data_IF_820863601510
#
_entry.id   IF_820863601510
#
_cell.length_a   1.000
_cell.length_b   1.000
_cell.length_c   1.000
_cell.angle_alpha   90.00
_cell.angle_beta   90.00
_cell.angle_gamma   90.00
#
_symmetry.space_group_name_H-M   'P 1'
#
loop_
_entity.id
_entity.type
_entity.pdbx_description
1 polymer ?
#
# COMPACT_ATOMS: atom_id res chain seq x y z
N UNK A 1 40.48 63.26 48.66
CA UNK A 1 40.29 63.25 50.03
C UNK A 1 39.40 61.82 49.81
N UNK A 2 40.66 60.85 50.44
CA UNK A 2 40.26 59.72 51.52
C UNK A 2 39.53 58.81 51.13
N UNK A 3 40.14 57.72 50.96
CA UNK A 3 39.65 56.40 51.49
C UNK A 3 38.06 55.77 51.03
N UNK A 4 38.32 54.42 50.24
CA UNK A 4 38.13 53.45 50.99
C UNK A 4 38.35 51.91 50.25
N UNK A 5 38.90 51.36 51.29
CA UNK A 5 39.18 49.66 50.54
C UNK A 5 38.07 48.72 51.35
N UNK A 6 37.28 48.39 50.59
CA UNK A 6 36.89 46.85 51.02
C UNK A 6 36.75 45.47 49.75
N UNK A 7 37.29 44.35 49.67
CA UNK A 7 36.86 43.35 49.23
C UNK A 7 35.64 42.81 49.30
N UNK A 8 35.07 42.03 47.89
CA UNK A 8 33.79 40.87 47.93
C UNK A 8 34.10 40.12 46.67
N UNK A 9 34.53 38.64 47.00
CA UNK A 9 34.95 37.49 46.16
C UNK A 9 33.38 37.62 45.28
N UNK A 10 34.05 36.98 43.73
CA UNK A 10 32.94 36.85 42.58
C UNK A 10 31.92 35.77 43.27
N UNK A 11 30.34 36.18 42.98
CA UNK A 11 29.35 35.15 42.58
C UNK A 11 28.96 35.02 41.20
N UNK A 12 29.73 34.64 40.36
CA UNK A 12 28.83 33.73 39.19
C UNK A 12 27.45 33.58 40.16
N UNK A 13 26.34 33.40 39.21
CA UNK A 13 25.19 33.40 39.05
C UNK A 13 25.53 32.26 38.34
N UNK A 14 25.35 30.85 39.27
CA UNK A 14 25.31 29.40 38.61
C UNK A 14 23.81 29.47 37.96
N UNK A 15 23.98 29.38 36.54
CA UNK A 15 23.04 28.58 35.94
C UNK A 15 22.47 27.12 36.26
N UNK A 16 21.44 26.90 36.21
CA UNK A 16 20.67 25.96 36.82
C UNK A 16 21.54 24.43 36.21
N UNK A 17 21.77 23.86 37.05
CA UNK A 17 22.46 22.63 36.71
C UNK A 17 22.16 21.39 35.71
N UNK A 18 22.32 21.21 34.43
CA UNK A 18 22.18 20.23 33.45
C UNK A 18 22.26 19.18 34.58
N UNK A 19 21.03 18.46 34.69
CA UNK A 19 20.98 16.74 35.38
C UNK A 19 21.53 16.43 34.41
N UNK A 20 22.91 15.67 34.56
CA UNK A 20 23.46 14.78 33.66
C UNK A 20 22.33 13.46 33.11
N UNK A 21 22.44 13.29 32.50
CA UNK A 21 21.24 11.87 31.99
C UNK A 21 21.52 10.76 32.67
N UNK A 22 22.65 10.78 33.28
CA UNK A 22 23.44 9.67 34.28
C UNK A 22 22.51 9.73 35.76
N UNK A 23 22.00 10.25 35.94
CA UNK A 23 21.28 10.37 37.51
C UNK A 23 19.88 9.70 37.32
N UNK A 24 19.05 9.81 36.07
CA UNK A 24 18.03 9.68 35.81
C UNK A 24 17.99 8.34 35.73
N UNK A 25 19.26 7.45 35.00
CA UNK A 25 19.30 6.21 35.12
C UNK A 25 19.52 5.34 36.35
N UNK A 26 20.12 6.02 37.65
CA UNK A 26 20.38 5.27 38.36
C UNK A 26 18.78 5.14 39.29
N UNK A 27 18.10 5.95 39.13
CA UNK A 27 16.38 5.73 40.16
C UNK A 27 15.44 4.81 39.41
N UNK A 28 16.03 4.19 38.14
CA UNK A 28 15.16 3.12 37.33
C UNK A 28 15.28 1.90 37.88
N UNK A 29 14.25 1.44 38.88
CA UNK A 29 14.65 0.46 39.38
C UNK A 29 14.93 -0.90 38.57
N UNK A 30 15.79 -1.93 38.86
CA UNK A 30 16.78 -3.08 38.36
C UNK A 30 15.21 -3.90 37.54
N UNK A 31 15.07 -3.71 36.23
CA UNK A 31 13.95 -5.11 35.68
C UNK A 31 12.86 -3.88 35.55
N UNK A 32 12.74 -2.85 35.91
CA UNK A 32 11.50 -1.75 35.53
C UNK A 32 11.19 -1.70 34.32
N UNK A 33 12.24 -1.63 33.43
CA UNK A 33 12.12 -1.33 31.91
C UNK A 33 11.61 -2.14 31.10
N UNK A 34 12.13 -4.25 32.08
CA UNK A 34 11.58 -5.27 31.47
C UNK A 34 9.91 -5.39 31.93
N UNK A 35 9.75 -4.55 33.09
CA UNK A 35 8.37 -4.58 33.18
C UNK A 35 7.47 -3.65 32.40
N UNK A 36 7.71 -2.65 32.26
CA UNK A 36 6.76 -1.83 31.11
C UNK A 36 6.94 -2.34 29.57
N UNK A 37 8.20 -3.14 29.21
CA UNK A 37 7.72 -3.79 28.15
C UNK A 37 6.98 -4.65 27.89
N UNK A 38 6.18 -5.44 28.96
CA UNK A 38 5.04 -6.05 29.05
C UNK A 38 3.80 -5.77 29.05
N UNK A 39 4.42 -4.77 29.92
CA UNK A 39 2.58 -3.91 30.10
C UNK A 39 2.28 -3.14 28.41
N UNK A 40 0.51 -3.90 29.19
CA UNK A 40 -0.38 -3.98 27.46
C UNK A 40 -0.51 -2.33 27.28
N UNK A 41 -0.55 -1.37 28.04
CA UNK A 41 -0.65 -0.04 27.50
C UNK A 41 0.71 0.28 26.68
N UNK A 42 2.07 0.37 27.28
CA UNK A 42 3.18 0.22 26.01
C UNK A 42 2.96 -0.54 25.22
N UNK A 43 2.88 -1.49 25.05
CA UNK A 43 2.88 -2.91 23.46
C UNK A 43 1.86 -2.30 22.62
N UNK A 44 0.58 -1.41 23.19
CA UNK A 44 -0.21 -0.88 22.16
C UNK A 44 0.63 0.13 21.34
N UNK A 45 1.10 1.08 22.33
CA UNK A 45 2.31 2.08 21.76
C UNK A 45 2.67 1.89 21.24
N UNK A 46 3.82 0.71 21.41
CA UNK A 46 4.50 0.35 20.47
C UNK A 46 4.52 0.22 19.13
N UNK A 47 3.21 -1.08 19.23
CA UNK A 47 2.50 -1.24 17.67
C UNK A 47 1.83 -0.24 17.14
N UNK A 48 1.44 0.92 17.15
CA UNK A 48 0.80 2.15 16.58
C UNK A 48 1.95 2.91 16.57
N UNK A 49 2.62 3.71 17.16
CA UNK A 49 4.47 4.08 16.97
C UNK A 49 4.75 3.21 15.88
N UNK A 50 4.89 2.15 15.83
CA UNK A 50 5.81 1.23 14.93
C UNK A 50 4.84 1.51 13.25
N UNK A 51 3.61 0.95 13.33
CA UNK A 51 2.92 1.43 12.19
C UNK A 51 3.06 2.64 11.63
N UNK A 52 2.25 3.93 12.54
CA UNK A 52 2.84 5.26 11.92
C UNK A 52 4.19 5.38 11.25
N UNK A 53 5.28 4.79 11.82
CA UNK A 53 6.16 5.25 11.13
C UNK A 53 6.62 4.52 10.22
N UNK A 54 5.89 3.36 10.11
CA UNK A 54 6.59 2.40 8.90
C UNK A 54 5.32 2.80 7.66
N UNK A 55 4.27 3.58 7.93
CA UNK A 55 3.24 3.86 6.59
C UNK A 55 4.02 5.33 6.47
N UNK A 56 4.69 5.95 6.90
CA UNK A 56 5.66 6.73 6.36
C UNK A 56 6.66 6.81 5.53
N UNK A 57 7.31 5.33 6.24
CA UNK A 57 8.59 5.09 4.96
C UNK A 57 8.00 4.37 4.09
N UNK A 58 7.00 3.82 3.87
CA UNK A 58 6.10 3.56 2.61
C UNK A 58 5.92 4.79 1.55
N UNK A 59 5.46 5.78 2.54
CA UNK A 59 4.91 6.73 1.82
C UNK A 59 6.38 7.48 0.76
N UNK A 60 7.88 7.28 1.57
CA UNK A 60 8.74 8.11 1.23
C UNK A 60 9.57 7.42 0.31
N UNK A 61 9.34 5.86 0.25
CA UNK A 61 10.07 5.02 -0.69
C UNK A 61 9.71 5.21 -1.66
N UNK A 62 7.97 4.74 -1.49
CA UNK A 62 7.19 4.79 -2.85
C UNK A 62 6.32 5.37 -2.94
N UNK A 63 6.23 6.79 -3.24
CA UNK A 63 5.36 7.64 -2.97
C UNK A 63 4.21 7.62 -4.37
N UNK A 64 4.35 6.87 -5.04
CA UNK A 64 3.24 6.57 -6.23
C UNK A 64 3.98 5.17 -6.77
N UNK A 65 3.20 4.42 -6.72
CA UNK A 65 3.08 3.03 -7.22
C UNK A 65 2.82 3.06 -8.51
N UNK A 66 2.17 3.95 -9.52
CA UNK A 66 2.16 4.24 -10.41
C UNK A 66 3.69 4.65 -10.93
N UNK A 67 4.32 5.74 -10.60
CA UNK A 67 4.84 6.05 -11.64
C UNK A 67 6.57 5.05 -11.00
N UNK A 68 7.54 5.48 -12.37
CA UNK A 68 8.59 4.70 -12.41
C UNK A 68 9.31 4.94 -11.45
N UNK A 69 10.01 3.84 -11.19
CA UNK A 69 10.90 3.74 -9.72
C UNK A 69 12.33 3.36 -10.81
N UNK A 70 13.79 3.84 -10.21
CA UNK A 70 14.75 3.03 -10.56
C UNK A 70 15.22 1.96 -10.21
N UNK A 71 15.64 0.89 -11.57
CA UNK A 71 15.51 -0.41 -10.96
C UNK A 71 16.90 -0.70 -9.59
N UNK A 72 17.65 -0.11 -9.51
CA UNK A 72 18.44 -0.57 -8.56
C UNK A 72 17.82 -0.09 -6.95
N UNK A 73 16.73 1.03 -7.41
CA UNK A 73 16.04 1.63 -5.73
C UNK A 73 15.03 0.64 -5.49
N UNK A 74 13.98 0.10 -6.65
CA UNK A 74 13.32 -1.11 -6.52
C UNK A 74 14.18 -2.65 -5.75
N UNK A 75 15.03 -2.38 -6.45
CA UNK A 75 16.09 -3.78 -5.55
C UNK A 75 16.47 -3.83 -4.55
N UNK A 76 16.93 -2.29 -3.99
CA UNK A 76 17.24 -2.01 -2.73
C UNK A 76 15.77 -2.11 -1.63
N UNK A 77 15.01 -1.55 -2.27
CA UNK A 77 13.53 -1.97 -1.38
C UNK A 77 13.17 -3.07 -1.31
N UNK A 78 13.44 -4.28 -2.62
CA UNK A 78 12.74 -5.28 -1.81
C UNK A 78 13.99 -6.62 -1.19
N UNK A 79 15.43 -5.85 -1.62
CA UNK A 79 16.61 -6.91 -0.28
C UNK A 79 15.76 -6.13 1.10
N UNK A 80 15.76 -4.73 1.46
CA UNK A 80 15.47 -4.49 2.84
C UNK A 80 14.29 -5.26 3.05
N UNK A 81 13.34 -5.33 2.48
CA UNK A 81 11.82 -5.84 2.69
C UNK A 81 12.12 -7.77 3.01
N UNK A 82 12.78 -8.05 2.75
CA UNK A 82 13.59 -9.45 2.62
C UNK A 82 14.10 -9.51 4.42
N UNK A 83 14.86 -8.64 4.53
CA UNK A 83 15.74 -8.87 5.75
C UNK A 83 15.11 -8.18 6.99
N UNK A 84 14.21 -7.41 6.98
CA UNK A 84 13.58 -7.04 8.01
C UNK A 84 13.12 -7.65 9.15
N UNK A 85 12.25 -8.89 8.89
CA UNK A 85 12.11 -9.64 9.84
C UNK A 85 13.05 -10.02 11.01
N UNK A 86 14.22 -10.05 9.64
CA UNK A 86 15.16 -11.74 10.47
C UNK A 86 16.15 -10.71 11.48
N UNK A 87 16.42 -9.36 11.01
CA UNK A 87 17.20 -8.19 11.39
C UNK A 87 16.33 -7.89 12.67
N UNK A 88 15.34 -7.76 12.89
CA UNK A 88 14.18 -7.39 13.76
C UNK A 88 14.48 -8.32 15.06
N UNK A 89 14.06 -9.62 14.21
CA UNK A 89 14.38 -10.74 15.86
C UNK A 89 15.52 -11.08 16.20
N UNK A 90 16.83 -10.54 15.31
CA UNK A 90 18.18 -10.54 15.94
C UNK A 90 18.28 -9.57 17.20
N UNK A 91 17.62 -8.40 16.62
CA UNK A 91 17.64 -7.04 17.62
C UNK A 91 17.26 -7.29 18.74
N UNK A 92 15.88 -7.93 19.08
CA UNK A 92 15.17 -8.25 20.09
C UNK A 92 15.14 -9.21 20.72
N UNK A 93 16.66 -10.10 20.33
CA UNK A 93 16.55 -11.61 20.78
C UNK A 93 16.74 -11.17 22.58
N UNK A 94 17.05 -10.29 23.28
CA UNK A 94 16.97 -10.07 24.54
C UNK A 94 15.49 -9.29 25.63
N UNK A 95 14.50 -8.91 24.54
CA UNK A 95 13.81 -8.36 24.96
C UNK A 95 12.35 -9.48 25.32
N UNK A 96 11.17 -9.10 26.10
CA UNK A 96 10.36 -10.09 26.81
C UNK A 96 9.21 -10.15 25.08
N UNK A 97 9.13 -11.83 25.01
CA UNK A 97 8.32 -12.31 23.84
C UNK A 97 7.27 -11.51 23.79
N UNK A 98 6.61 -10.83 24.46
CA UNK A 98 5.18 -10.24 24.40
C UNK A 98 5.74 -8.71 23.22
N UNK A 99 6.43 -8.20 23.42
CA UNK A 99 7.25 -7.25 22.65
C UNK A 99 7.56 -7.30 21.05
N UNK A 100 8.55 -8.57 21.18
CA UNK A 100 8.81 -9.06 20.56
C UNK A 100 7.92 -9.83 19.23
N UNK A 101 7.26 -10.03 19.59
CA UNK A 101 5.82 -10.55 18.95
C UNK A 101 5.19 -9.07 18.08
N UNK A 102 5.06 -8.56 18.91
CA UNK A 102 4.19 -7.00 18.59
C UNK A 102 4.78 -6.84 17.20
N UNK A 103 6.54 -6.30 17.51
CA UNK A 103 7.07 -5.73 17.14
C UNK A 103 7.47 -6.43 15.36
N UNK A 104 7.50 -8.12 15.42
CA UNK A 104 7.27 -8.76 14.58
C UNK A 104 6.57 -8.89 13.50
N UNK A 105 5.24 -8.76 13.76
CA UNK A 105 3.78 -8.76 13.31
C UNK A 105 3.91 -7.15 11.94
N UNK A 106 4.77 -6.18 13.25
CA UNK A 106 4.41 -4.74 12.49
C UNK A 106 5.45 -4.81 11.57
N UNK A 107 6.46 -5.68 11.33
CA UNK A 107 7.56 -5.12 10.59
C UNK A 107 7.43 -6.46 9.48
N UNK A 108 6.86 -7.49 9.64
CA UNK A 108 6.48 -8.29 8.67
C UNK A 108 5.43 -8.03 7.62
N UNK A 109 3.74 -6.95 7.92
CA UNK A 109 3.38 -6.01 7.57
C UNK A 109 4.13 -5.04 6.74
N UNK A 110 4.99 -4.45 7.43
CA UNK A 110 5.61 -3.78 6.55
C UNK A 110 6.50 -4.38 5.24
N UNK A 111 7.42 -5.57 5.45
CA UNK A 111 8.13 -6.18 4.54
C UNK A 111 7.07 -6.77 3.89
N UNK A 112 5.79 -6.97 3.52
CA UNK A 112 4.69 -7.44 2.85
C UNK A 112 4.27 -6.30 1.58
N UNK A 113 4.09 -5.22 2.47
CA UNK A 113 3.78 -3.82 1.73
C UNK A 113 4.39 -3.32 0.43
N UNK A 114 5.72 -3.57 1.14
CA UNK A 114 7.05 -2.84 0.01
C UNK A 114 7.55 -3.87 -1.10
N UNK A 115 7.16 -5.71 -0.53
CA UNK A 115 6.93 -6.32 -1.81
C UNK A 115 5.79 -6.25 -3.07
N UNK A 116 4.57 -5.70 -2.89
CA UNK A 116 3.45 -5.76 -2.82
C UNK A 116 3.84 -4.45 -3.93
N UNK A 117 3.80 -3.29 -3.38
CA UNK A 117 3.86 -2.45 -4.05
C UNK A 117 5.01 -1.82 -4.90
N UNK A 118 6.26 -2.53 -4.71
CA UNK A 118 7.27 -2.77 -6.19
C UNK A 118 6.62 -3.92 -6.67
N UNK A 119 5.80 -4.49 -6.80
CA UNK A 119 5.57 -5.93 -7.99
C UNK A 119 4.55 -4.95 -8.38
N UNK A 120 3.68 -4.17 -8.37
CA UNK A 120 2.26 -3.49 -8.57
C UNK A 120 3.01 -2.71 -9.23
N UNK A 121 4.13 -1.77 -8.93
CA UNK A 121 5.44 -0.77 -9.39
C UNK A 121 5.29 -2.00 -10.63
N UNK A 122 6.15 -2.68 -10.54
CA UNK A 122 6.47 -3.03 -12.14
C UNK A 122 5.53 -3.63 -13.29
N UNK A 123 4.49 -4.18 -12.49
CA UNK A 123 3.07 -4.09 -13.80
C UNK A 123 2.90 -3.01 -14.21
N UNK A 124 2.58 -2.21 -13.66
CA UNK A 124 2.33 -0.88 -13.96
C UNK A 124 3.57 -0.40 -14.97
N UNK A 125 4.93 -0.91 -15.09
CA UNK A 125 6.11 -0.16 -16.12
C UNK A 125 5.64 -1.06 -16.99
N UNK A 126 5.27 -2.50 -16.98
CA UNK A 126 4.83 -3.25 -18.42
C UNK A 126 3.94 -2.93 -18.69
N UNK A 127 2.97 -2.52 -18.42
CA UNK A 127 1.44 -2.16 -18.50
C UNK A 127 1.69 -0.18 -19.46
N UNK A 128 2.18 -0.14 -19.35
CA UNK A 128 2.91 1.51 -20.40
C UNK A 128 3.22 0.95 -21.79
N UNK A 129 3.80 -0.14 -21.41
CA UNK A 129 4.70 -0.35 -22.39
C UNK A 129 3.40 -0.92 -23.40
N UNK A 130 2.60 -1.54 -23.17
CA UNK A 130 1.60 -1.79 -23.91
C UNK A 130 0.16 -1.05 -24.20
N UNK A 131 -0.11 0.07 -23.30
CA UNK A 131 -0.13 1.51 -23.23
C UNK A 131 0.07 2.04 -24.32
N UNK A 132 1.34 2.12 -24.36
CA UNK A 132 1.83 3.20 -25.40
C UNK A 132 2.19 2.32 -26.71
N UNK A 133 1.71 1.55 -27.19
CA UNK A 133 1.79 0.36 -28.51
C UNK A 133 0.54 0.61 -28.93
N UNK A 134 0.56 1.51 -30.06
CA UNK A 134 -0.97 1.60 -30.71
C UNK A 134 -1.10 0.36 -31.70
N UNK A 135 0.11 -0.21 -32.02
CA UNK A 135 -0.94 -1.45 -32.77
C UNK A 135 -0.97 -2.45 -32.32
N UNK A 136 -0.49 -2.86 -30.91
CA UNK A 136 -1.29 -3.31 -29.84
C UNK A 136 -2.64 -3.32 -29.41
N UNK A 137 -2.85 -1.61 -29.08
CA UNK A 137 -3.92 -1.39 -28.69
C UNK A 137 -5.46 -1.30 -29.70
N UNK A 138 -4.85 -1.26 -31.31
CA UNK A 138 -5.65 -1.77 -32.09
C UNK A 138 -6.18 -3.23 -31.95
N UNK A 139 -5.42 -3.95 -32.36
CA UNK A 139 -5.69 -5.43 -32.11
C UNK A 139 -6.03 -6.00 -30.99
N UNK A 140 -6.01 -4.84 -29.00
CA UNK A 140 -6.65 -5.54 -28.47
C UNK A 140 -8.31 -4.87 -28.62
N UNK A 141 -8.95 -3.45 -29.26
CA UNK A 141 -9.71 -3.26 -29.61
C UNK A 141 -10.33 -4.19 -30.66
N UNK A 142 -9.75 -4.84 -31.34
CA UNK A 142 -10.59 -5.86 -32.72
C UNK A 142 -10.94 -7.14 -31.73
N UNK A 143 -9.75 -7.79 -30.81
CA UNK A 143 -10.29 -8.99 -30.05
C UNK A 143 -11.55 -8.52 -29.16
N UNK A 144 -11.54 -7.65 -28.53
CA UNK A 144 -12.40 -6.94 -27.19
C UNK A 144 -14.06 -7.17 -28.11
N UNK A 145 -14.09 -6.40 -29.03
CA UNK A 145 -15.18 -6.00 -29.82
C UNK A 145 -15.69 -7.81 -30.05
N UNK A 146 -15.12 -8.65 -30.10
CA UNK A 146 -15.60 -10.28 -30.22
C UNK A 146 -15.97 -11.14 -29.26
N UNK A 147 -15.82 -10.18 -27.81
CA UNK A 147 -16.16 -10.62 -26.98
C UNK A 147 -17.48 -11.07 -26.46
N UNK A 148 -17.86 -11.52 -26.60
CA UNK A 148 -19.62 -11.91 -26.10
C UNK A 148 -20.10 -11.38 -24.34
N UNK A 149 -20.28 -10.19 -24.18
CA UNK A 149 -19.98 -9.09 -23.57
C UNK A 149 -21.78 -9.50 -22.87
N UNK A 150 -22.80 -10.22 -24.29
CA UNK A 150 -24.08 -10.07 -23.14
C UNK A 150 -24.39 -11.75 -22.30
N UNK A 151 -23.33 -12.08 -22.53
CA UNK A 151 -23.14 -13.66 -21.85
C UNK A 151 -22.18 -13.20 -20.55
N UNK A 152 -21.52 -12.65 -20.64
CA UNK A 152 -20.37 -11.85 -19.21
C UNK A 152 -21.58 -11.14 -18.69
N UNK A 153 -22.35 -10.08 -18.96
CA UNK A 153 -23.53 -9.89 -18.06
C UNK A 153 -24.15 -10.76 -17.45
N UNK A 154 -24.91 -11.50 -18.30
CA UNK A 154 -26.00 -12.41 -17.55
C UNK A 154 -25.29 -13.42 -16.97
N UNK A 155 -24.33 -14.13 -16.70
CA UNK A 155 -23.26 -14.47 -15.76
C UNK A 155 -23.14 -13.64 -14.71
N UNK A 156 -22.20 -12.64 -14.71
CA UNK A 156 -22.22 -11.72 -13.67
C UNK A 156 -23.11 -11.26 -12.50
N UNK A 157 -24.49 -11.06 -13.45
CA UNK A 157 -25.74 -10.92 -12.34
C UNK A 157 -26.26 -12.04 -12.24
N UNK A 158 -26.10 -13.24 -12.71
CA UNK A 158 -26.49 -14.25 -12.19
C UNK A 158 -25.60 -15.14 -11.16
N UNK A 159 -24.35 -14.76 -11.12
CA UNK A 159 -23.36 -15.74 -9.94
C UNK A 159 -23.02 -14.14 -8.91
N UNK A 160 -22.45 -13.15 -9.49
CA UNK A 160 -22.16 -12.14 -8.61
C UNK A 160 -23.38 -10.83 -7.72
N UNK A 161 -24.31 -11.23 -8.09
CA UNK A 161 -25.64 -10.10 -8.29
C UNK A 161 -24.80 -8.62 -8.64
N UNK A 162 -24.03 -8.79 -10.02
CA UNK A 162 -23.70 -7.45 -10.76
C UNK A 162 -24.59 -6.58 -10.52
N UNK A 163 -24.68 -5.39 -10.65
CA UNK A 163 -25.55 -4.27 -11.62
C UNK A 163 -25.89 -4.46 -12.72
N UNK A 164 -26.72 -4.09 -13.41
CA UNK A 164 -25.96 -4.57 -14.94
C UNK A 164 -25.50 -3.00 -15.78
N UNK A 165 -26.67 -2.08 -14.81
CA UNK A 165 -25.62 -0.70 -15.43
C UNK A 165 -24.61 -0.49 -14.98
N UNK A 166 -24.12 -0.95 -14.02
CA UNK A 166 -22.21 -1.03 -13.59
C UNK A 166 -21.77 -1.88 -14.68
N UNK A 167 -22.05 -3.21 -14.92
CA UNK A 167 -20.94 -3.69 -15.41
C UNK A 167 -21.42 -3.34 -17.27
N UNK A 168 -22.70 -2.63 -18.09
CA UNK A 168 -22.47 -2.26 -19.14
C UNK A 168 -21.73 -0.77 -19.16
N UNK A 169 -22.19 -0.19 -18.26
CA UNK A 169 -20.78 1.21 -18.26
C UNK A 169 -19.62 0.92 -18.09
N UNK A 170 -19.35 -0.38 -17.18
CA UNK A 170 -17.50 -1.08 -17.26
C UNK A 170 -16.79 -0.59 -18.24
N UNK A 171 -18.20 -2.00 -19.60
CA UNK A 171 -17.83 -2.25 -20.72
C UNK A 171 -17.53 -1.32 -21.83
N UNK A 172 -18.64 0.00 -21.27
CA UNK A 172 -18.40 1.00 -22.66
C UNK A 172 -17.05 2.09 -22.28
N UNK A 173 -16.95 2.54 -21.08
CA UNK A 173 -15.96 3.21 -20.28
C UNK A 173 -14.06 2.59 -20.81
N UNK A 174 -14.26 1.24 -20.75
CA UNK A 174 -13.35 0.76 -20.97
C UNK A 174 -12.99 -0.07 -22.71
N UNK A 175 -13.66 0.57 -22.77
CA UNK A 175 -14.12 0.50 -24.74
C UNK A 175 -13.68 1.97 -25.67
N UNK A 176 -14.08 2.62 -24.46
CA UNK A 176 -13.59 4.32 -25.14
C UNK A 176 -12.27 5.03 -24.59
N UNK A 177 -12.01 4.22 -23.27
CA UNK A 177 -10.54 4.62 -22.85
C UNK A 177 -9.48 3.92 -23.44
N UNK A 178 -9.77 2.71 -24.08
CA UNK A 178 -9.28 2.20 -25.18
C UNK A 178 -8.93 2.36 -26.25
N UNK A 179 -9.81 3.22 -27.20
CA UNK A 179 -9.98 3.93 -28.07
C UNK A 179 -8.96 5.16 -28.06
N UNK A 180 -8.69 5.77 -27.16
CA UNK A 180 -8.04 6.75 -26.95
C UNK A 180 -6.73 7.04 -26.65
N UNK A 181 -6.05 7.65 -26.86
CA UNK A 181 -4.43 7.95 -26.39
C UNK A 181 -4.63 7.90 -25.14
N UNK A 182 -4.81 7.20 -24.27
CA UNK A 182 -4.88 7.09 -22.57
C UNK A 182 -3.61 6.89 -21.97
N UNK A 183 -3.14 7.65 -20.75
CA UNK A 183 -2.19 7.55 -20.11
C UNK A 183 -2.49 6.59 -18.91
N UNK A 184 -1.38 6.04 -18.39
CA UNK A 184 -1.86 4.80 -17.41
C UNK A 184 -2.66 5.56 -16.11
N UNK A 185 -1.95 7.03 -16.06
CA UNK A 185 -2.49 7.77 -15.15
C UNK A 185 -4.24 7.73 -15.54
N UNK A 186 -4.58 7.79 -16.34
CA UNK A 186 -5.94 8.37 -16.42
C UNK A 186 -6.83 6.71 -16.46
N UNK A 187 -5.93 5.87 -17.08
CA UNK A 187 -6.64 5.16 -16.53
C UNK A 187 -6.82 4.15 -14.79
N UNK A 188 -5.94 5.06 -14.02
CA UNK A 188 -5.85 4.54 -12.78
C UNK A 188 -7.64 5.31 -12.52
N UNK A 189 -7.45 6.60 -13.20
CA UNK A 189 -8.32 6.96 -12.77
C UNK A 189 -9.76 7.01 -12.94
N UNK A 190 -9.69 6.45 -14.20
CA UNK A 190 -11.16 5.29 -14.14
C UNK A 190 -11.47 4.44 -13.51
N UNK A 191 -10.15 3.62 -12.90
CA UNK A 191 -10.72 2.71 -11.98
C UNK A 191 -10.79 3.28 -10.73
N UNK A 192 -10.39 4.22 -10.11
CA UNK A 192 -10.56 5.52 -8.90
C UNK A 192 -12.33 5.49 -8.79
N UNK A 193 -12.78 5.93 -10.12
CA UNK A 193 -14.21 6.49 -10.24
C UNK A 193 -14.99 5.07 -9.93
N UNK A 194 -14.93 3.82 -10.64
CA UNK A 194 -15.47 2.89 -10.66
C UNK A 194 -15.13 2.44 -8.77
N UNK A 195 -14.25 2.37 -8.18
CA UNK A 195 -14.48 1.92 -6.47
C UNK A 195 -15.58 3.26 -5.75
N UNK A 196 -15.13 4.86 -6.23
CA UNK A 196 -15.94 5.24 -5.47
C UNK A 196 -17.71 5.52 -5.82
N UNK A 197 -17.30 5.06 -7.17
CA UNK A 197 -19.28 4.87 -7.35
C UNK A 197 -19.84 3.59 -6.73
N UNK A 198 -19.05 2.44 -6.13
CA UNK A 198 -19.82 1.36 -5.09
C UNK A 198 -19.41 1.46 -4.16
N UNK A 199 -18.05 2.29 -3.34
CA UNK A 199 -17.88 2.08 -2.16
C UNK A 199 -18.37 3.60 -0.93
N UNK A 200 -18.39 4.90 -2.18
CA UNK A 200 -18.48 6.00 -1.31
C UNK A 200 -19.58 6.05 -0.90
N UNK A 201 -20.99 5.25 -1.13
CA UNK A 201 -21.94 5.46 -0.34
C UNK A 201 -21.63 4.64 1.30
N UNK A 202 -20.43 3.26 1.48
CA UNK A 202 -20.38 2.75 2.80
C UNK A 202 -19.03 3.27 3.22
N UNK A 203 -18.54 4.42 2.60
CA UNK A 203 -17.45 5.52 3.42
C UNK A 203 -17.64 5.61 4.78
N UNK A 204 -16.81 5.18 5.72
CA UNK A 204 -16.74 5.43 6.99
C UNK A 204 -18.46 4.48 8.08
N UNK A 205 -18.76 3.57 7.79
CA UNK A 205 -19.45 2.91 7.92
C UNK A 205 -19.18 1.46 8.42
N UNK A 206 -19.63 0.69 9.26
CA UNK A 206 -19.01 -0.26 9.82
C UNK A 206 -18.91 -1.68 9.19
N UNK A 207 -20.19 -1.26 7.68
CA UNK A 207 -20.45 -2.35 7.07
C UNK A 207 -19.41 -1.92 5.81
N UNK A 208 -18.81 -1.09 5.86
CA UNK A 208 -17.83 -0.88 4.63
C UNK A 208 -16.50 -1.99 3.92
N UNK A 209 -15.91 -2.77 4.76
CA UNK A 209 -15.49 -4.21 5.30
C UNK A 209 -15.76 -5.23 4.45
N UNK A 210 -17.36 -4.84 4.47
CA UNK A 210 -18.28 -6.25 3.64
C UNK A 210 -18.41 -5.73 2.24
N UNK A 211 -18.83 -4.39 2.06
CA UNK A 211 -18.71 -4.14 0.68
C UNK A 211 -17.64 -3.55 -0.18
N UNK A 212 -16.51 -3.24 0.57
CA UNK A 212 -15.25 -3.48 -0.58
C UNK A 212 -15.08 -5.22 -0.52
N UNK A 213 -14.87 -6.13 0.08
CA UNK A 213 -14.80 -7.27 0.08
C UNK A 213 -15.43 -7.93 -1.30
N UNK A 214 -17.17 -7.19 -1.24
CA UNK A 214 -18.07 -7.91 -2.25
C UNK A 214 -17.35 -7.50 -3.53
N UNK A 215 -16.97 -5.93 -3.47
CA UNK A 215 -16.28 -5.53 -4.53
C UNK A 215 -15.49 -6.37 -5.32
N UNK A 216 -14.48 -6.70 -4.81
CA UNK A 216 -13.33 -7.17 -4.86
C UNK A 216 -13.33 -8.50 -5.47
N UNK A 217 -14.48 -9.19 -4.93
CA UNK A 217 -15.28 -10.22 -5.75
C UNK A 217 -15.95 -10.49 -7.12
N UNK A 218 -16.57 -9.44 -6.98
CA UNK A 218 -17.18 -9.03 -8.05
C UNK A 218 -16.31 -8.41 -9.59
N UNK A 219 -15.43 -7.73 -8.56
CA UNK A 219 -14.41 -6.95 -9.76
C UNK A 219 -13.31 -8.32 -10.27
N UNK A 220 -13.35 -9.23 -9.39
CA UNK A 220 -12.46 -10.54 -9.59
C UNK A 220 -13.10 -11.54 -10.69
N UNK A 221 -14.63 -11.40 -10.57
CA UNK A 221 -15.32 -12.44 -11.19
C UNK A 221 -15.65 -12.08 -12.21
N UNK A 222 -16.14 -10.82 -12.33
CA UNK A 222 -16.09 -9.81 -13.90
C UNK A 222 -14.90 -10.33 -14.92
N UNK A 223 -13.89 -9.44 -14.27
CA UNK A 223 -13.12 -9.65 -15.41
C UNK A 223 -11.84 -10.70 -15.72
N UNK A 224 -12.47 -12.19 -14.95
CA UNK A 224 -12.14 -13.53 -15.34
C UNK A 224 -13.15 -14.22 -16.31
N UNK A 225 -14.16 -13.10 -16.60
CA UNK A 225 -15.24 -14.09 -17.77
C UNK A 225 -14.81 -13.62 -18.81
N UNK A 226 -14.37 -12.15 -18.88
CA UNK A 226 -13.74 -11.07 -20.32
C UNK A 226 -12.56 -12.17 -20.58
N UNK A 227 -11.24 -12.43 -19.57
CA UNK A 227 -10.09 -13.33 -19.82
C UNK A 227 -10.55 -14.62 -20.26
N UNK A 228 -11.42 -15.12 -19.70
CA UNK A 228 -11.97 -16.53 -19.76
C UNK A 228 -12.39 -16.50 -21.70
N UNK A 229 -13.03 -15.61 -22.24
CA UNK A 229 -13.87 -15.55 -23.63
C UNK A 229 -12.33 -15.08 -24.22
N UNK A 230 -11.78 -14.43 -24.04
CA UNK A 230 -10.37 -13.75 -24.85
C UNK A 230 -9.58 -15.31 -24.76
N UNK A 231 -9.67 -16.04 -24.35
CA UNK A 231 -8.84 -17.69 -24.28
C UNK A 231 -9.56 -18.51 -25.24
N UNK A 232 -10.41 -18.48 -25.10
CA UNK A 232 -11.53 -19.36 -26.26
C UNK A 232 -11.32 -19.14 -27.19
N UNK A 233 -11.09 -17.69 -27.34
CA UNK A 233 -11.25 -16.96 -28.80
C UNK A 233 -9.75 -17.34 -29.45
N UNK A 234 -9.04 -17.40 -28.25
CA UNK A 234 -7.44 -17.48 -28.96
C UNK A 234 -6.83 -15.86 -29.42
N UNK A 235 -7.53 -15.35 -28.82
CA UNK A 235 -7.58 -13.63 -29.10
C UNK A 235 -5.88 -13.34 -29.16
N UNK A 236 -4.90 -12.38 -30.45
CA UNK A 236 -3.92 -12.46 -30.73
C UNK A 236 -3.41 -11.67 -29.65
N UNK A 237 -4.07 -10.57 -28.83
CA UNK A 237 -4.03 -9.73 -28.11
C UNK A 237 -3.99 -10.16 -26.13
N UNK A 238 -4.89 -11.57 -26.25
CA UNK A 238 -4.46 -11.79 -25.22
C UNK A 238 -3.79 -11.46 -24.02
N UNK A 239 -2.14 -11.71 -24.42
CA UNK A 239 -0.97 -11.49 -23.05
C UNK A 239 -1.11 -9.98 -22.68
N UNK A 240 -1.59 -9.28 -23.26
CA UNK A 240 -1.67 -7.78 -23.27
C UNK A 240 -2.92 -7.48 -21.85
N UNK A 241 -4.15 -8.02 -22.62
CA UNK A 241 -5.32 -8.22 -21.85
C UNK A 241 -4.72 -9.03 -20.64
N UNK A 242 -4.19 -9.93 -20.22
CA UNK A 242 -3.72 -10.74 -19.18
C UNK A 242 -2.67 -9.67 -18.14
N UNK A 243 -2.15 -9.02 -18.85
CA UNK A 243 -1.20 -7.71 -18.12
C UNK A 243 -1.91 -6.76 -17.41
N UNK A 244 -2.53 -6.39 -17.80
CA UNK A 244 -3.73 -5.53 -17.61
C UNK A 244 -4.54 -5.91 -16.53
N UNK A 245 -5.34 -7.10 -16.70
CA UNK A 245 -5.90 -7.97 -16.07
C UNK A 245 -5.08 -7.73 -14.36
N UNK A 246 -3.61 -8.11 -14.74
CA UNK A 246 -3.00 -8.57 -13.73
C UNK A 246 -2.72 -7.00 -12.54
N UNK A 247 -2.84 -5.93 -13.62
CA UNK A 247 -2.34 -4.59 -13.07
C UNK A 247 -3.82 -3.65 -11.95
N UNK A 248 -4.69 -4.31 -12.74
CA UNK A 248 -6.07 -3.44 -12.35
C UNK A 248 -6.41 -4.91 -11.11
N UNK A 249 -6.04 -5.73 -10.66
CA UNK A 249 -6.33 -6.77 -9.76
C UNK A 249 -5.54 -6.13 -8.53
N UNK A 250 -4.28 -6.06 -8.49
CA UNK A 250 -3.37 -5.20 -7.75
C UNK A 250 -3.72 -3.80 -7.29
N UNK A 251 -4.06 -2.92 -8.43
CA UNK A 251 -4.34 -1.92 -8.64
C UNK A 251 -5.63 -1.76 -7.28
N UNK A 252 -7.10 -2.08 -7.65
CA UNK A 252 -7.73 -2.14 -6.87
C UNK A 252 -7.84 -3.04 -5.34
N UNK A 253 -7.23 -3.70 -4.98
CA UNK A 253 -6.69 -4.35 -3.91
C UNK A 253 -5.65 -3.03 -3.33
N UNK A 254 -4.88 -2.31 -4.10
CA UNK A 254 -4.31 -1.48 -3.47
C UNK A 254 -4.86 -0.04 -3.38
N UNK A 255 -6.19 0.38 -3.80
CA UNK A 255 -6.92 1.46 -3.61
C UNK A 255 -7.62 1.54 -2.52
N UNK A 256 -8.75 -0.23 -2.37
CA UNK A 256 -9.68 -0.37 -1.62
C UNK A 256 -9.39 -1.03 -0.20
#
# INVERSE_FOLDING_TARGET
GNNNNNGGAGKGAAAPSNMEDDDLASHIPPNALQALMRAPPILKFVEAADYQFYQYLVDVLIPDVLRSIPSHLTQAIRNFAKGLESWLTQALHACPPQLQKVKIVAVSSLGQTLRRYTSLNHLAQAARAVLHNTEQIKQMLQDLNRVDFHNVHEQASWVCGCDETIVSRLEEDFKVTLQRPSSLEVWAQWLNQLVDDVLEPHQNKPDFPAHARQFLLRWSFYSSMVIRDLTLRSAASFGSFHLIRLLYDEYMFYVV
#
